data_IF_943428443380
#
_entry.id   IF_943428443380
#
_cell.length_a   1.000
_cell.length_b   1.000
_cell.length_c   1.000
_cell.angle_alpha   90.00
_cell.angle_beta   90.00
_cell.angle_gamma   90.00
#
_symmetry.space_group_name_H-M   'P 1'
#
loop_
_entity.id
_entity.type
_entity.pdbx_description
1 polymer ?
#
# COMPACT_ATOMS: atom_id res chain seq x y z
N UNK A 1 -5.92 7.78 18.27
CA UNK A 1 -4.70 7.52 17.25
C UNK A 1 -3.63 8.51 17.11
N UNK A 2 -2.18 8.72 17.72
CA UNK A 2 -1.58 10.00 17.53
C UNK A 2 -1.02 9.36 15.89
N UNK A 3 -1.02 10.92 15.53
CA UNK A 3 -0.15 11.00 14.12
C UNK A 3 1.36 11.46 14.22
N UNK A 4 1.90 11.17 13.31
CA UNK A 4 3.05 11.12 13.01
C UNK A 4 3.36 11.96 11.67
N UNK A 5 4.54 12.42 11.22
CA UNK A 5 4.70 12.65 10.17
C UNK A 5 5.67 11.69 9.85
N UNK A 6 5.20 11.30 8.20
CA UNK A 6 6.63 10.32 7.28
C UNK A 6 7.28 11.06 7.10
N UNK A 7 7.60 11.64 7.06
CA UNK A 7 9.03 12.74 6.67
C UNK A 7 9.55 11.94 5.45
N UNK A 8 10.53 10.51 5.41
CA UNK A 8 11.29 10.11 4.61
C UNK A 8 10.29 9.90 3.27
N UNK A 9 8.86 9.58 3.33
CA UNK A 9 7.92 9.12 2.42
C UNK A 9 7.44 10.47 1.85
N UNK A 10 7.32 11.63 2.65
CA UNK A 10 6.74 13.04 2.25
C UNK A 10 8.05 13.47 1.60
N UNK A 11 9.30 13.65 2.27
CA UNK A 11 10.03 14.33 1.14
C UNK A 11 10.26 13.56 -0.58
N UNK A 12 10.29 12.29 0.04
CA UNK A 12 9.96 11.67 -1.62
C UNK A 12 8.98 12.05 -2.32
N UNK A 13 7.85 12.24 -2.02
CA UNK A 13 6.54 13.24 -2.43
C UNK A 13 6.84 14.50 -2.97
N UNK A 14 7.61 15.00 -2.22
CA UNK A 14 8.12 16.69 -2.68
C UNK A 14 8.96 16.24 -3.72
N UNK A 15 10.16 15.18 -4.06
CA UNK A 15 11.19 15.68 -4.53
C UNK A 15 10.41 14.85 -6.11
N UNK A 16 9.49 14.11 -6.15
CA UNK A 16 9.23 13.72 -7.52
C UNK A 16 8.03 15.09 -7.80
N UNK A 17 7.37 15.94 -7.46
CA UNK A 17 6.52 16.85 -7.73
C UNK A 17 6.87 17.22 -9.02
N UNK A 18 5.53 17.36 -9.84
CA UNK A 18 5.57 18.00 -11.00
C UNK A 18 6.87 16.85 -11.93
N UNK A 19 7.24 15.91 -11.86
CA UNK A 19 7.66 15.13 -12.96
C UNK A 19 6.68 14.52 -13.57
N UNK A 20 6.82 14.27 -15.21
CA UNK A 20 5.46 13.71 -15.72
C UNK A 20 5.17 12.22 -15.42
N UNK A 21 5.77 11.61 -14.38
CA UNK A 21 5.38 10.20 -14.25
C UNK A 21 4.20 10.26 -13.61
N UNK A 22 3.69 8.80 -13.32
CA UNK A 22 1.96 8.47 -12.36
C UNK A 22 2.93 8.31 -10.97
N UNK A 23 2.56 8.99 -9.95
CA UNK A 23 3.06 8.84 -8.71
C UNK A 23 1.70 7.51 -7.41
N UNK A 24 2.31 6.44 -7.78
CA UNK A 24 1.95 5.70 -7.29
C UNK A 24 2.11 5.05 -5.96
N UNK A 25 1.44 5.29 -4.97
CA UNK A 25 1.51 5.48 -3.61
C UNK A 25 1.05 3.97 -3.13
N UNK A 26 2.01 2.70 -2.86
CA UNK A 26 1.57 1.39 -3.20
C UNK A 26 1.39 0.86 -1.35
N UNK A 27 1.23 0.03 -1.08
CA UNK A 27 1.31 -0.46 0.84
C UNK A 27 0.70 -1.35 0.84
N UNK A 28 0.98 -2.07 1.96
CA UNK A 28 -0.66 -2.71 2.69
C UNK A 28 -1.62 -1.84 3.09
N UNK A 29 -2.65 -2.47 3.38
CA UNK A 29 -3.68 -1.67 3.89
C UNK A 29 -3.73 -1.72 5.53
N UNK A 30 -3.98 -0.25 6.34
CA UNK A 30 -3.33 0.24 7.09
C UNK A 30 -2.32 0.48 7.44
N UNK A 31 -1.37 0.67 6.28
CA UNK A 31 0.26 1.40 6.47
C UNK A 31 0.05 2.90 6.52
N UNK A 32 -0.77 3.93 6.61
CA UNK A 32 -0.77 4.82 6.38
C UNK A 32 -0.90 5.99 5.32
N UNK A 33 -1.04 5.05 4.11
CA UNK A 33 -0.94 5.32 2.58
C UNK A 33 -1.92 6.94 2.69
N UNK A 34 -3.20 6.46 2.80
CA UNK A 34 -4.18 7.76 3.03
C UNK A 34 -3.52 8.98 4.27
N UNK A 35 -3.08 8.49 5.17
CA UNK A 35 -2.66 9.82 6.08
C UNK A 35 -1.14 10.67 5.46
N UNK A 36 -0.51 9.74 4.45
CA UNK A 36 0.56 10.18 3.83
C UNK A 36 0.06 11.51 3.14
N UNK A 37 -1.06 10.76 1.91
CA UNK A 37 -1.63 11.74 1.19
C UNK A 37 -1.91 12.81 1.28
N UNK A 38 -2.91 12.97 3.00
CA UNK A 38 -3.79 13.81 3.20
C UNK A 38 -2.14 14.84 3.65
N UNK A 39 -1.09 14.06 4.34
CA UNK A 39 -0.34 15.63 5.23
C UNK A 39 0.49 16.06 3.93
N UNK A 40 0.52 14.98 2.26
CA UNK A 40 1.02 15.84 1.32
C UNK A 40 0.15 16.81 0.73
N UNK A 41 -1.41 16.21 0.30
CA UNK A 41 -2.05 17.60 0.49
C UNK A 41 -2.20 18.85 1.06
N UNK A 42 -1.80 18.88 2.40
CA UNK A 42 -1.64 20.13 3.00
C UNK A 42 -0.52 20.60 3.11
N UNK A 43 0.92 19.75 2.79
CA UNK A 43 1.32 20.44 2.39
C UNK A 43 1.26 21.30 0.95
N UNK A 44 0.78 20.83 0.24
CA UNK A 44 0.31 21.80 -1.19
C UNK A 44 -0.19 22.55 -0.95
N UNK A 45 -1.62 22.45 0.16
CA UNK A 45 -2.31 23.93 0.31
C UNK A 45 -1.48 24.96 0.77
N UNK A 46 -0.67 24.70 1.58
CA UNK A 46 0.39 25.71 2.31
C UNK A 46 1.44 26.33 1.43
N UNK A 47 2.15 25.60 0.94
CA UNK A 47 3.56 26.43 0.10
C UNK A 47 2.85 26.45 -1.79
N UNK A 48 1.36 25.68 -2.35
CA UNK A 48 1.25 26.51 -3.16
C UNK A 48 -0.01 26.31 -3.88
N UNK A 49 -0.88 27.64 -2.62
CA UNK A 49 -2.30 27.93 -2.45
C UNK A 49 -3.24 27.96 -4.01
N UNK A 50 -2.45 28.62 -4.95
CA UNK A 50 -2.90 28.59 -6.59
C UNK A 50 -3.07 27.45 -7.20
N UNK A 51 -2.60 26.41 -6.49
CA UNK A 51 -3.05 24.90 -7.29
C UNK A 51 -4.14 24.67 -6.94
N UNK A 52 -4.70 23.88 -8.12
CA UNK A 52 -5.72 23.46 -8.38
C UNK A 52 -6.34 21.93 -7.66
N UNK A 53 -6.31 21.43 -6.73
CA UNK A 53 -6.46 20.08 -5.92
C UNK A 53 -8.11 19.26 -6.30
N UNK A 54 -7.98 17.98 -7.44
CA UNK A 54 -8.67 18.05 -7.25
C UNK A 54 -8.81 16.35 -6.47
N UNK A 55 -9.42 15.88 -5.38
CA UNK A 55 -9.42 14.75 -4.33
C UNK A 55 -10.75 14.18 -4.70
N UNK A 56 -10.18 12.83 -4.71
CA UNK A 56 -11.34 11.63 -4.79
C UNK A 56 -11.17 10.37 -3.83
N UNK A 57 -11.70 10.47 -2.80
CA UNK A 57 -11.14 9.46 -2.23
C UNK A 57 -12.69 8.21 -2.14
N UNK A 58 -12.03 7.08 -3.06
CA UNK A 58 -12.99 6.01 -3.24
C UNK A 58 -13.66 5.26 -1.87
N UNK A 59 -12.89 5.75 -0.87
CA UNK A 59 -13.66 4.75 0.45
C UNK A 59 -14.53 5.90 0.89
N UNK A 60 -14.87 6.98 0.62
CA UNK A 60 -15.94 7.73 1.13
C UNK A 60 -17.03 7.56 0.19
N UNK A 61 -18.10 7.58 0.72
CA UNK A 61 -19.72 7.40 -0.31
C UNK A 61 -20.21 8.84 -0.97
N UNK A 62 -19.50 10.02 -0.99
CA UNK A 62 -19.60 10.98 -1.95
C UNK A 62 -19.58 10.94 -3.08
N UNK A 63 -18.30 9.89 -3.32
CA UNK A 63 -18.03 9.41 -4.39
C UNK A 63 -18.17 7.99 -5.46
N UNK A 64 -19.66 7.18 -4.79
CA UNK A 64 -19.57 6.15 -5.63
C UNK A 64 -20.54 5.93 -6.52
N UNK A 65 -21.00 6.98 -6.65
CA UNK A 65 -21.56 7.04 -8.35
C UNK A 65 -20.30 7.47 -9.43
N UNK A 66 -19.17 7.79 -9.17
CA UNK A 66 -17.78 8.05 -9.87
C UNK A 66 -16.89 6.84 -10.10
N UNK A 67 -17.77 5.81 -9.68
CA UNK A 67 -16.46 4.31 -9.84
C UNK A 67 -16.50 3.75 -10.88
N UNK A 68 -16.65 4.38 -12.18
CA UNK A 68 -16.52 3.63 -13.46
C UNK A 68 -15.31 5.24 -13.98
N UNK A 69 -14.51 4.43 -14.94
CA UNK A 69 -13.90 5.40 -15.83
C UNK A 69 -14.40 6.44 -16.61
N UNK A 70 -15.48 5.92 -16.96
CA UNK A 70 -15.96 7.41 -17.86
C UNK A 70 -16.74 8.14 -16.78
N UNK A 71 -17.36 8.07 -15.78
CA UNK A 71 -17.31 8.88 -14.88
C UNK A 71 -16.71 9.38 -13.92
N UNK A 72 -15.38 8.75 -13.40
CA UNK A 72 -14.12 9.51 -13.34
C UNK A 72 -13.80 10.46 -14.16
N UNK A 73 -13.04 10.28 -15.58
CA UNK A 73 -12.80 11.13 -16.28
C UNK A 73 -13.56 12.43 -16.35
N UNK A 74 -14.55 11.97 -16.84
CA UNK A 74 -15.85 13.61 -16.71
C UNK A 74 -15.51 14.49 -15.50
N UNK A 75 -15.48 13.79 -14.24
CA UNK A 75 -15.79 14.59 -13.12
C UNK A 75 -14.11 15.20 -12.87
N UNK A 76 -13.17 14.73 -13.54
CA UNK A 76 -11.78 14.91 -13.44
C UNK A 76 -11.69 16.62 -14.14
N UNK A 77 -12.44 16.13 -15.58
CA UNK A 77 -11.98 17.21 -17.07
C UNK A 77 -13.01 18.38 -16.23
N UNK A 78 -14.50 17.95 -15.53
CA UNK A 78 -15.07 19.38 -15.24
C UNK A 78 -14.50 20.43 -13.93
N UNK A 79 -13.65 19.42 -13.06
CA UNK A 79 -12.71 20.07 -12.12
C UNK A 79 -11.74 20.80 -12.59
N UNK A 80 -11.22 20.92 -13.65
CA UNK A 80 -10.21 21.00 -14.13
C UNK A 80 -10.04 22.49 -14.34
N UNK A 81 -8.91 23.76 -13.65
CA UNK A 81 -8.95 24.72 -14.23
C UNK A 81 -7.51 25.21 -15.02
N UNK A 82 -8.07 25.80 -15.47
CA UNK A 82 -7.24 26.40 -16.71
C UNK A 82 -5.93 27.80 -16.09
N UNK A 83 -5.03 28.36 -16.55
CA UNK A 83 -4.03 28.52 -16.19
C UNK A 83 -3.35 28.48 -15.05
N UNK A 84 -3.77 27.71 -14.69
CA UNK A 84 -2.85 26.86 -12.91
C UNK A 84 -2.58 25.38 -12.80
N UNK A 85 -1.94 25.39 -12.02
CA UNK A 85 -1.58 23.60 -11.79
C UNK A 85 -2.69 22.88 -11.12
N UNK A 86 -2.94 21.56 -11.83
CA UNK A 86 -3.56 20.55 -11.44
C UNK A 86 -3.19 19.91 -11.13
N UNK A 87 -3.76 19.03 -9.51
CA UNK A 87 -2.97 17.67 -8.91
C UNK A 87 -4.32 16.98 -8.60
N UNK A 88 -4.02 16.18 -9.29
CA UNK A 88 -5.05 15.07 -9.43
C UNK A 88 -4.92 13.82 -7.92
N UNK A 89 -5.90 13.73 -7.16
CA UNK A 89 -5.20 13.15 -6.25
C UNK A 89 -6.01 11.80 -6.12
N UNK A 90 -6.42 10.42 -6.08
CA UNK A 90 -7.69 9.14 -5.86
C UNK A 90 -7.20 8.60 -4.80
N UNK A 91 -7.50 8.09 -3.75
CA UNK A 91 -7.00 7.17 -2.07
C UNK A 91 -8.10 5.77 -3.31
N UNK A 92 -7.63 4.73 -2.94
CA UNK A 92 -8.16 3.68 -3.00
C UNK A 92 -8.63 3.21 -4.82
N UNK A 93 -7.93 3.81 -6.00
CA UNK A 93 -8.41 3.62 -7.20
C UNK A 93 -9.00 2.48 -7.36
N UNK A 94 -8.17 1.67 -7.06
CA UNK A 94 -8.97 -0.45 -7.24
C UNK A 94 -10.50 -0.19 -7.12
N UNK A 95 -10.81 0.66 -6.25
CA UNK A 95 -12.33 0.82 -6.62
C UNK A 95 -13.29 0.75 -7.34
N UNK A 96 -12.39 1.98 -8.36
CA UNK A 96 -12.79 2.62 -9.83
C UNK A 96 -12.76 1.34 -10.76
N UNK A 97 -13.65 0.72 -11.35
CA UNK A 97 -13.51 -0.26 -12.78
C UNK A 97 -13.03 0.70 -14.00
N UNK A 98 -12.08 -0.23 -14.59
CA UNK A 98 -11.41 0.67 -15.46
C UNK A 98 -10.48 1.50 -15.80
N UNK A 99 -10.01 2.06 -14.16
CA UNK A 99 -9.35 3.50 -13.59
C UNK A 99 -8.31 3.48 -14.54
N UNK A 100 -7.40 2.36 -14.95
CA UNK A 100 -6.25 3.00 -15.63
C UNK A 100 -6.52 3.36 -17.34
N UNK A 101 -7.78 3.12 -17.59
CA UNK A 101 -8.06 4.08 -18.71
C UNK A 101 -8.20 5.59 -19.05
N UNK A 102 -9.02 5.79 -17.60
CA UNK A 102 -9.10 7.11 -17.31
C UNK A 102 -7.56 7.91 -16.91
N UNK A 103 -7.05 7.03 -16.29
CA UNK A 103 -6.09 8.06 -15.83
C UNK A 103 -4.52 7.72 -17.14
N UNK A 104 -4.46 6.76 -18.13
CA UNK A 104 -3.74 6.92 -18.66
C UNK A 104 -4.74 7.90 -19.67
N UNK A 105 -5.28 8.12 -19.98
CA UNK A 105 -6.11 9.41 -20.95
C UNK A 105 -5.63 10.58 -20.17
N UNK A 106 -6.14 10.84 -19.00
CA UNK A 106 -5.52 11.91 -18.30
C UNK A 106 -3.99 12.54 -18.00
N UNK A 107 -3.31 11.77 -17.89
CA UNK A 107 -1.52 11.75 -17.99
C UNK A 107 -1.36 11.97 -19.65
N UNK A 108 -1.66 11.31 -20.80
CA UNK A 108 -1.69 11.89 -22.15
C UNK A 108 -2.07 13.09 -22.27
N UNK A 109 -2.59 14.01 -21.33
CA UNK A 109 -3.34 14.93 -21.70
C UNK A 109 -2.23 16.67 -21.02
N UNK A 110 -1.22 15.52 -20.08
CA UNK A 110 -0.11 16.86 -20.00
C UNK A 110 -0.60 17.82 -19.10
N UNK A 111 -1.78 17.56 -18.27
CA UNK A 111 -2.85 18.73 -17.76
C UNK A 111 -2.70 18.97 -16.25
N UNK A 112 -2.15 17.64 -16.21
CA UNK A 112 -2.52 16.74 -14.17
C UNK A 112 -1.40 16.33 -13.73
N UNK A 113 -0.62 16.46 -12.33
CA UNK A 113 0.27 16.05 -11.86
C UNK A 113 -0.86 15.10 -10.94
N UNK A 114 -0.39 13.80 -11.55
CA UNK A 114 -0.77 12.71 -10.84
C UNK A 114 -0.58 11.56 -9.35
N UNK A 115 -1.31 11.76 -8.86
CA UNK A 115 -1.06 10.53 -7.52
C UNK A 115 -2.37 9.44 -6.96
N UNK A 116 -1.49 8.63 -7.23
CA UNK A 116 -2.86 7.53 -7.40
C UNK A 116 -2.29 6.36 -5.29
N UNK A 117 -3.32 6.05 -4.92
CA UNK A 117 -3.38 5.32 -3.55
C UNK A 117 -3.93 3.74 -4.28
N UNK A 118 -3.28 2.49 -3.46
CA UNK A 118 -4.10 1.49 -3.91
C UNK A 118 -3.20 0.48 -3.20
N UNK A 119 -4.06 -0.50 -2.68
CA UNK A 119 -3.00 -1.60 -2.35
C UNK A 119 -2.33 -2.99 -2.79
N UNK A 120 -1.18 -2.99 -2.01
CA UNK A 120 -0.49 -3.67 -2.74
C UNK A 120 -0.78 -5.30 -3.46
N UNK A 121 -1.60 -5.90 -2.93
CA UNK A 121 -2.20 -7.02 -3.64
C UNK A 121 -3.03 -6.89 -5.21
N UNK A 122 -3.37 -5.38 -4.88
CA UNK A 122 -4.17 -5.30 -6.19
C UNK A 122 -3.12 -4.76 -7.62
N UNK A 123 -2.35 -3.26 -6.80
CA UNK A 123 -1.09 -2.31 -7.82
C UNK A 123 0.07 -3.09 -7.32
N UNK A 124 0.32 -4.27 -7.59
CA UNK A 124 1.99 -5.32 -7.70
C UNK A 124 2.69 -4.43 -9.06
N UNK A 125 3.98 -4.67 -9.16
CA UNK A 125 4.53 -3.86 -9.74
C UNK A 125 4.77 -3.95 -10.96
N UNK A 126 4.61 -5.26 -11.42
CA UNK A 126 4.41 -6.02 -12.63
C UNK A 126 3.11 -5.39 -13.34
N UNK A 127 2.10 -5.24 -12.89
CA UNK A 127 1.06 -4.91 -13.01
C UNK A 127 1.17 -3.37 -13.47
N UNK A 128 1.59 -2.75 -12.63
CA UNK A 128 1.58 -0.99 -12.78
C UNK A 128 2.51 -0.87 -14.01
N UNK A 129 3.55 -1.50 -14.10
CA UNK A 129 4.70 -1.68 -15.45
C UNK A 129 3.43 -1.89 -16.62
N UNK A 130 2.59 -3.15 -16.28
CA UNK A 130 1.72 -3.39 -17.47
C UNK A 130 0.33 -1.79 -17.68
N UNK A 131 -0.16 -1.43 -17.11
CA UNK A 131 -1.15 -0.74 -16.96
C UNK A 131 -1.05 0.71 -17.27
N UNK A 132 0.48 1.20 -16.96
CA UNK A 132 0.94 2.70 -16.86
C UNK A 132 2.23 2.79 -18.36
N UNK A 133 3.07 1.11 -18.39
CA UNK A 133 4.12 0.99 -19.52
C UNK A 133 4.89 1.80 -19.05
N UNK A 134 5.66 1.73 -18.05
CA UNK A 134 6.70 2.30 -17.18
C UNK A 134 6.51 4.00 -17.30
N UNK A 135 5.17 4.51 -16.80
CA UNK A 135 4.94 5.48 -17.12
C UNK A 135 4.85 6.59 -15.62
N UNK A 136 5.45 5.40 -14.40
CA UNK A 136 4.54 5.99 -13.20
C UNK A 136 6.11 5.38 -12.17
N UNK A 137 5.73 6.17 -10.64
CA UNK A 137 7.06 5.71 -9.91
C UNK A 137 6.37 5.71 -8.53
N UNK A 138 6.81 4.17 -8.53
CA UNK A 138 5.93 3.27 -7.23
C UNK A 138 6.83 3.94 -5.83
N UNK A 139 5.59 4.75 -5.12
CA UNK A 139 6.03 5.32 -3.33
C UNK A 139 5.59 3.96 -2.16
N UNK A 140 6.51 2.54 -2.42
CA UNK A 140 6.12 1.87 -1.72
C UNK A 140 6.30 2.24 0.16
N UNK A 141 4.88 2.64 0.93
CA UNK A 141 4.65 2.71 2.33
C UNK A 141 4.41 1.29 2.69
N UNK A 142 5.51 1.29 3.81
CA UNK A 142 5.01 0.02 4.64
C UNK A 142 5.10 0.54 6.07
N UNK A 143 4.29 -0.13 7.01
CA UNK A 143 3.65 -0.02 8.58
C UNK A 143 5.19 0.74 9.01
N UNK A 144 5.00 1.08 10.51
CA UNK A 144 5.75 2.07 10.84
C UNK A 144 7.20 1.43 11.19
N UNK A 145 8.56 1.55 10.64
CA UNK A 145 10.01 1.36 11.14
C UNK A 145 10.04 1.57 12.52
N UNK A 146 10.93 0.74 13.05
CA UNK A 146 11.05 1.29 14.45
C UNK A 146 11.54 2.29 14.63
N UNK A 147 12.27 3.45 13.70
CA UNK A 147 12.06 4.93 14.38
C UNK A 147 11.13 5.57 14.33
N UNK A 148 9.96 5.41 13.44
CA UNK A 148 8.76 5.79 13.17
C UNK A 148 7.83 5.26 14.75
N UNK A 149 8.19 4.22 15.00
CA UNK A 149 8.04 3.33 16.37
C UNK A 149 8.13 4.45 17.58
N UNK A 150 9.33 4.96 17.45
CA UNK A 150 10.34 5.38 18.68
C UNK A 150 9.43 6.51 18.63
N UNK A 151 9.29 7.50 17.42
CA UNK A 151 8.69 8.80 17.30
C UNK A 151 7.09 8.85 18.29
N UNK A 152 6.77 7.99 17.67
CA UNK A 152 5.39 7.65 18.27
C UNK A 152 5.27 7.41 19.44
N UNK A 153 6.01 6.88 20.22
CA UNK A 153 5.91 6.69 21.61
C UNK A 153 7.06 7.59 22.37
N UNK A 154 7.51 8.60 21.65
CA UNK A 154 8.05 9.78 22.17
C UNK A 154 9.59 9.05 22.87
N UNK A 155 10.14 8.28 22.67
CA UNK A 155 11.10 7.21 22.98
C UNK A 155 12.65 8.29 22.80
N UNK A 156 13.05 7.97 23.42
CA UNK A 156 14.46 9.01 23.26
C UNK A 156 15.84 7.60 24.06
N UNK A 157 15.67 7.06 24.97
CA UNK A 157 16.61 6.19 25.33
C UNK A 157 16.05 4.92 25.32
N UNK A 158 16.93 4.08 25.66
CA UNK A 158 16.66 2.48 26.14
C UNK A 158 15.93 1.41 25.02
N UNK A 159 16.78 2.01 23.76
CA UNK A 159 16.50 1.10 22.33
C UNK A 159 16.22 -0.13 22.19
N UNK A 160 17.17 -0.89 23.46
CA UNK A 160 17.44 -2.60 22.93
C UNK A 160 15.93 -3.08 23.30
N UNK A 161 15.22 -2.36 24.49
CA UNK A 161 14.06 -3.05 25.09
C UNK A 161 12.77 -2.45 24.04
N UNK A 162 13.00 -1.21 23.78
CA UNK A 162 12.14 -0.80 22.60
C UNK A 162 12.46 -1.65 21.27
N UNK A 163 13.31 -2.10 20.83
CA UNK A 163 13.24 -2.99 19.93
C UNK A 163 12.91 -4.19 20.10
N UNK A 164 13.04 -4.82 21.06
CA UNK A 164 12.44 -6.65 21.67
C UNK A 164 10.60 -6.45 21.56
N UNK A 165 10.09 -4.75 21.88
CA UNK A 165 9.03 -4.93 21.92
C UNK A 165 8.25 -4.89 20.52
N UNK A 166 8.91 -3.76 19.88
CA UNK A 166 8.75 -3.70 18.77
C UNK A 166 8.64 -4.84 17.54
N UNK A 167 10.07 -5.73 17.78
CA UNK A 167 9.82 -7.26 16.93
C UNK A 167 8.67 -8.28 17.37
N UNK A 168 7.97 -8.01 18.87
CA UNK A 168 6.84 -8.20 19.41
C UNK A 168 5.80 -7.63 18.66
N UNK A 169 5.16 -6.86 18.59
CA UNK A 169 3.99 -5.46 17.95
C UNK A 169 4.28 -5.37 17.00
N UNK A 170 4.88 -5.23 16.12
CA UNK A 170 5.25 -4.78 14.31
C UNK A 170 5.33 -3.28 14.13
N UNK A 171 5.25 -2.89 13.21
CA UNK A 171 4.93 -1.79 12.71
C UNK A 171 3.36 -0.99 12.57
N UNK A 172 2.34 -2.13 12.70
CA UNK A 172 1.31 -1.64 12.25
C UNK A 172 0.75 -0.45 13.44
N UNK A 173 0.76 0.62 13.05
CA UNK A 173 0.62 1.07 14.24
C UNK A 173 -1.13 1.13 15.04
N UNK A 174 -1.71 0.68 13.97
CA UNK A 174 -3.57 0.43 15.11
C UNK A 174 -3.09 -0.61 16.17
N UNK A 175 -2.10 -1.55 15.78
CA UNK A 175 -1.99 -2.12 16.98
C UNK A 175 -2.25 -1.77 18.33
N UNK A 176 -1.33 -0.45 18.42
CA UNK A 176 -0.50 0.16 19.69
C UNK A 176 -1.70 0.80 20.34
N UNK A 177 -3.08 0.80 20.10
CA UNK A 177 -4.38 1.24 20.72
C UNK A 177 -4.81 0.71 21.78
N UNK A 178 -4.51 -0.59 21.42
CA UNK A 178 -4.92 -1.90 22.42
C UNK A 178 -4.12 -1.68 24.16
N UNK A 179 -4.37 -1.92 25.15
CA UNK A 179 -3.80 -1.97 26.39
C UNK A 179 -3.26 -2.82 26.36
N UNK A 180 -3.51 -4.40 26.20
CA UNK A 180 -3.32 -5.76 26.34
C UNK A 180 -2.53 -6.42 25.33
N UNK A 181 -2.04 -7.40 25.51
CA UNK A 181 -0.93 -8.05 24.05
C UNK A 181 -1.76 -8.88 23.42
N UNK A 182 -2.97 -9.38 24.23
CA UNK A 182 -3.91 -10.44 23.80
C UNK A 182 -4.69 -9.67 22.20
N UNK A 183 -5.16 -8.58 22.94
CA UNK A 183 -6.20 -7.75 21.48
C UNK A 183 -5.14 -7.09 20.51
N UNK A 184 -4.14 -6.54 20.76
CA UNK A 184 -3.03 -5.86 19.86
C UNK A 184 -2.67 -7.56 18.85
N UNK A 185 -2.43 -8.90 19.92
CA UNK A 185 -1.58 -9.75 18.86
C UNK A 185 -3.20 -9.93 17.65
N UNK A 186 -4.35 -10.05 18.33
CA UNK A 186 -5.82 -10.32 17.62
C UNK A 186 -5.92 -9.35 16.66
N UNK A 187 -5.68 -8.01 16.56
CA UNK A 187 -5.74 -6.94 15.73
C UNK A 187 -4.90 -7.41 14.59
N UNK A 188 -3.55 -7.60 14.54
CA UNK A 188 -2.32 -8.35 13.74
C UNK A 188 -2.68 -9.40 12.95
N UNK A 189 -3.29 -10.34 13.67
CA UNK A 189 -3.87 -11.33 13.32
C UNK A 189 -5.04 -11.32 12.01
N UNK A 190 -5.90 -10.38 12.69
CA UNK A 190 -7.14 -10.42 11.95
C UNK A 190 -6.54 -9.46 11.14
N UNK A 191 -5.40 -8.25 10.50
CA UNK A 191 -5.26 -7.63 9.46
C UNK A 191 -4.81 -8.52 8.86
N UNK A 192 -3.61 -9.23 9.01
CA UNK A 192 -2.81 -10.11 8.22
C UNK A 192 -4.05 -11.07 7.17
N UNK A 193 -4.99 -11.72 8.52
CA UNK A 193 -5.93 -13.00 7.43
C UNK A 193 -7.37 -11.97 7.27
N UNK A 194 -7.61 -11.16 7.39
CA UNK A 194 -8.91 -10.65 6.22
C UNK A 194 -8.18 -9.51 5.39
N UNK A 195 -6.80 -9.01 5.40
CA UNK A 195 -6.29 -8.04 4.62
C UNK A 195 -5.59 -8.71 3.52
N UNK A 196 -4.79 -9.76 3.91
CA UNK A 196 -3.52 -10.16 3.12
C UNK A 196 -3.75 -11.12 2.27
N UNK A 197 -4.50 -12.39 3.41
CA UNK A 197 -4.98 -13.80 2.65
C UNK A 197 -5.95 -13.36 2.07
N UNK A 198 -7.15 -13.16 2.32
CA UNK A 198 -8.41 -12.88 1.26
C UNK A 198 -8.14 -12.72 0.41
N UNK A 199 -7.41 -11.04 0.57
CA UNK A 199 -7.37 -10.20 -1.07
C UNK A 199 -6.70 -11.34 -1.78
N UNK A 200 -5.65 -11.97 -1.72
CA UNK A 200 -4.48 -12.84 -2.63
C UNK A 200 -5.33 -13.75 -3.09
N UNK A 201 -6.04 -14.68 -1.66
CA UNK A 201 -7.16 -15.98 -2.74
C UNK A 201 -8.01 -15.66 -3.11
N UNK A 202 -8.73 -14.45 -3.05
CA UNK A 202 -9.77 -14.03 -4.12
C UNK A 202 -8.98 -13.34 -5.53
N UNK A 203 -7.86 -12.86 -5.26
CA UNK A 203 -7.00 -12.74 -6.46
C UNK A 203 -6.69 -13.31 -7.52
N UNK A 204 -5.26 -14.85 -6.84
CA UNK A 204 -5.39 -15.62 -7.55
C UNK A 204 -5.87 -16.40 -7.78
N UNK A 205 -7.09 -16.78 -7.38
CA UNK A 205 -7.86 -17.91 -7.50
C UNK A 205 -7.38 -19.33 -6.44
N UNK A 206 -7.06 -19.14 -5.15
CA UNK A 206 -5.79 -19.65 -4.57
C UNK A 206 -6.31 -20.84 -3.95
N UNK A 207 -6.58 -22.11 -5.10
CA UNK A 207 -7.06 -23.50 -4.12
C UNK A 207 -6.46 -24.27 -3.33
N UNK A 208 -5.55 -23.89 -2.63
CA UNK A 208 -5.27 -24.67 -1.87
C UNK A 208 -4.51 -23.31 -0.50
N UNK A 209 -5.26 -23.13 0.37
CA UNK A 209 -5.24 -22.09 1.24
C UNK A 209 -4.51 -22.37 2.35
N UNK A 210 -4.71 -23.88 2.36
CA UNK A 210 -3.85 -24.16 3.53
C UNK A 210 -1.99 -24.80 3.25
N UNK A 211 -1.76 -24.86 2.02
CA UNK A 211 -0.48 -24.61 1.88
C UNK A 211 -0.04 -23.01 1.84
N UNK A 212 -0.85 -22.44 1.04
CA UNK A 212 -0.46 -20.98 1.23
C UNK A 212 -0.50 -20.41 3.23
N UNK A 213 -0.85 -20.67 3.88
CA UNK A 213 -0.59 -20.78 5.48
C UNK A 213 0.55 -21.41 5.70
N UNK A 214 0.83 -22.40 5.48
CA UNK A 214 2.12 -23.45 5.99
C UNK A 214 2.83 -22.53 5.58
N UNK A 215 3.33 -22.29 4.17
CA UNK A 215 4.31 -21.67 3.51
C UNK A 215 4.54 -20.21 3.96
N UNK A 216 3.57 -19.20 4.55
CA UNK A 216 3.51 -18.03 5.28
C UNK A 216 4.36 -18.13 6.17
N UNK A 217 3.66 -18.97 7.49
CA UNK A 217 4.15 -19.60 8.59
C UNK A 217 5.63 -19.70 8.82
N UNK A 218 5.91 -20.83 7.60
CA UNK A 218 7.59 -21.08 7.03
C UNK A 218 8.38 -19.80 6.76
N UNK A 219 8.28 -18.88 6.39
CA UNK A 219 8.49 -17.90 6.16
C UNK A 219 9.04 -16.81 7.03
N UNK A 220 7.93 -16.80 7.94
CA UNK A 220 8.32 -16.12 9.19
C UNK A 220 9.06 -16.52 10.01
N UNK A 221 8.75 -17.74 10.13
CA UNK A 221 9.86 -18.73 11.22
C UNK A 221 11.66 -18.36 10.75
N UNK A 222 11.38 -18.19 9.26
CA UNK A 222 12.75 -18.22 8.69
C UNK A 222 13.29 -16.89 7.94
N UNK A 223 12.42 -15.93 8.79
CA UNK A 223 13.16 -14.57 8.31
C UNK A 223 14.78 -14.07 8.75
N UNK A 224 15.22 -13.65 7.52
CA UNK A 224 17.09 -13.61 7.12
C UNK A 224 17.75 -14.62 7.05
N UNK A 225 16.84 -15.77 6.40
CA UNK A 225 17.76 -17.13 6.23
C UNK A 225 17.48 -17.38 4.37
N UNK A 226 18.54 -17.71 4.10
CA UNK A 226 18.70 -18.21 2.64
C UNK A 226 17.60 -19.06 2.47
N UNK A 227 16.52 -19.42 1.59
CA UNK A 227 15.84 -19.76 1.09
C UNK A 227 15.21 -19.75 -0.85
N UNK A 228 15.06 -21.41 -1.18
CA UNK A 228 14.64 -21.53 -2.16
C UNK A 228 14.20 -22.38 -2.68
N UNK A 229 12.49 -21.68 -3.44
CA UNK A 229 11.47 -22.80 -4.25
C UNK A 229 11.17 -24.20 -3.44
N UNK A 230 12.74 -24.75 -4.03
CA UNK A 230 12.90 -26.44 -4.25
C UNK A 230 13.26 -26.88 -2.32
N UNK A 231 13.95 -26.11 -1.98
CA UNK A 231 14.23 -26.66 -0.46
C UNK A 231 13.20 -26.28 0.27
N UNK A 232 12.21 -25.35 0.32
CA UNK A 232 10.85 -25.31 0.58
C UNK A 232 9.83 -26.11 0.31
N UNK A 233 9.64 -26.32 -0.46
CA UNK A 233 9.19 -27.84 -1.40
C UNK A 233 9.24 -29.31 -0.78
N UNK A 234 10.46 -29.21 -0.37
CA UNK A 234 11.19 -30.49 0.02
C UNK A 234 11.15 -30.61 1.62
N UNK A 235 11.19 -29.53 2.41
CA UNK A 235 10.97 -29.50 3.98
C UNK A 235 9.30 -29.82 3.54
N UNK A 236 8.48 -29.03 2.81
CA UNK A 236 7.03 -29.40 3.63
C UNK A 236 7.14 -30.78 2.87
N UNK A 237 7.45 -31.35 1.92
CA UNK A 237 7.15 -33.08 1.09
C UNK A 237 7.59 -33.80 2.11
N UNK A 238 8.84 -33.42 3.36
CA UNK A 238 8.71 -34.00 4.59
C UNK A 238 8.04 -34.00 5.30
N UNK A 239 7.21 -33.09 5.06
CA UNK A 239 6.08 -33.03 6.56
C UNK A 239 4.69 -33.26 5.74
N UNK A 240 5.09 -34.46 5.01
CA UNK A 240 3.65 -34.83 4.46
C UNK A 240 2.92 -33.80 3.75
N UNK A 241 3.06 -32.56 3.37
CA UNK A 241 2.22 -31.41 2.49
C UNK A 241 2.91 -31.40 0.86
N UNK A 242 2.20 -32.17 0.30
CA UNK A 242 2.05 -32.14 -0.96
C UNK A 242 2.60 -31.16 -1.28
N UNK A 243 3.69 -30.80 -2.60
CA UNK A 243 3.73 -29.09 -3.05
C UNK A 243 5.04 -29.89 -4.24
N UNK A 244 4.95 -28.75 -4.77
CA UNK A 244 5.97 -28.76 -5.61
C UNK A 244 6.59 -27.12 -5.89
N UNK A 245 8.03 -27.16 -5.96
CA UNK A 245 8.63 -25.92 -6.09
C UNK A 245 7.92 -24.89 -7.37
N UNK A 246 7.15 -25.16 -7.99
CA UNK A 246 6.46 -24.34 -9.03
C UNK A 246 5.54 -23.50 -7.91
N UNK A 247 4.54 -24.39 -7.77
CA UNK A 247 3.44 -23.68 -6.78
C UNK A 247 4.07 -22.91 -5.92
N UNK A 248 5.22 -23.84 -5.25
CA UNK A 248 5.90 -22.64 -3.86
C UNK A 248 6.29 -21.29 -4.71
N UNK A 249 7.31 -21.35 -5.59
CA UNK A 249 7.28 -20.14 -6.28
C UNK A 249 6.19 -19.21 -6.68
N UNK A 250 5.38 -19.68 -7.09
CA UNK A 250 4.07 -18.80 -7.41
C UNK A 250 3.68 -18.49 -6.18
N UNK A 251 3.24 -18.93 -4.98
CA UNK A 251 2.72 -18.22 -3.93
C UNK A 251 3.61 -17.24 -3.09
N UNK A 252 4.91 -17.96 -3.50
CA UNK A 252 6.06 -16.69 -2.86
C UNK A 252 6.05 -15.24 -4.08
N UNK A 253 5.57 -15.63 -5.10
CA UNK A 253 5.51 -14.11 -5.55
C UNK A 253 4.28 -13.76 -5.36
N UNK A 254 3.11 -14.18 -4.87
CA UNK A 254 2.04 -13.62 -4.44
C UNK A 254 2.01 -12.77 -3.27
N UNK A 255 3.00 -13.53 -2.55
CA UNK A 255 3.27 -12.60 -0.64
C UNK A 255 4.10 -11.37 -0.85
#
# INVERSE_FOLDING_TARGET
MKLIERTLYLDRLKRVRNTPDIKIITGIRRSGKSELMRSYLKYIKENEPETNLIEIDYGNLKYDDIKDYKSLYSYVERNYKQNTKNVLMIDEVQLCKGFEIAVNSLHNNKKYDIYLTGFNAFLLSSDLSTLFTGRFIEIPVFPFSFKEYLEYFEINDNFSNHLENYLKVGGLAGSYLYENKEDSNAYIKNVYTSLIKRDLVDRYNIEDVSLLDTLTEFLMDNISNLTTANNISNILNNKKIKTNHVTIGNYIKYL
#
